data_IF_315567534997
#
_entry.id   IF_315567534997
#
_cell.length_a   1.000
_cell.length_b   1.000
_cell.length_c   1.000
_cell.angle_alpha   90.00
_cell.angle_beta   90.00
_cell.angle_gamma   90.00
#
_symmetry.space_group_name_H-M   'P 1'
#
loop_
_entity.id
_entity.type
_entity.pdbx_description
1 polymer ?
#
# COMPACT_ATOMS: atom_id res chain seq x y z
N UNK A 1 -26.57 3.72 55.81
CA UNK A 1 -27.28 4.19 54.46
C UNK A 1 -26.38 4.05 53.56
N UNK A 2 -26.01 3.28 52.89
CA UNK A 2 -24.93 2.80 51.89
C UNK A 2 -25.05 4.25 50.81
N UNK A 3 -23.86 4.58 50.10
CA UNK A 3 -23.47 5.94 48.82
C UNK A 3 -23.79 4.74 47.66
N UNK A 4 -24.73 4.77 47.06
CA UNK A 4 -25.37 4.37 45.53
C UNK A 4 -24.00 5.08 44.81
N UNK A 5 -22.71 4.60 43.95
CA UNK A 5 -22.29 4.35 43.14
C UNK A 5 -22.67 4.55 41.84
N UNK A 6 -22.96 5.90 41.15
CA UNK A 6 -23.42 5.77 39.83
C UNK A 6 -22.57 5.26 38.54
N UNK A 7 -23.10 4.38 38.07
CA UNK A 7 -22.04 3.66 37.27
C UNK A 7 -21.87 4.32 35.42
N UNK A 8 -22.80 5.25 35.79
CA UNK A 8 -23.22 5.77 34.15
C UNK A 8 -22.50 7.65 33.46
N UNK A 9 -20.72 7.11 33.71
CA UNK A 9 -19.91 8.17 32.89
C UNK A 9 -19.67 7.53 31.84
N UNK A 10 -20.62 7.72 30.71
CA UNK A 10 -20.79 7.11 29.37
C UNK A 10 -19.75 8.73 29.01
N UNK A 11 -18.37 8.48 28.39
CA UNK A 11 -17.62 9.34 27.94
C UNK A 11 -18.60 9.96 26.68
N UNK A 12 -19.02 10.67 27.22
CA UNK A 12 -19.35 11.91 25.97
C UNK A 12 -18.34 12.78 24.81
N UNK A 13 -17.68 11.89 23.84
CA UNK A 13 -16.88 12.65 23.44
C UNK A 13 -17.48 12.71 21.88
N UNK A 14 -17.66 14.45 22.01
CA UNK A 14 -18.39 15.44 21.47
C UNK A 14 -18.12 15.01 20.03
N UNK A 15 -18.61 15.26 18.92
CA UNK A 15 -18.39 15.43 17.24
C UNK A 15 -17.67 15.83 16.96
N UNK A 16 -16.93 17.54 17.75
CA UNK A 16 -16.18 18.46 17.13
C UNK A 16 -14.62 17.99 17.67
N UNK A 17 -14.57 16.86 19.09
CA UNK A 17 -13.55 16.42 19.47
C UNK A 17 -12.88 15.27 18.77
N UNK A 18 -13.85 14.73 18.15
CA UNK A 18 -13.21 13.21 17.13
C UNK A 18 -13.22 14.14 16.16
N UNK A 19 -13.71 15.35 15.22
CA UNK A 19 -13.07 15.96 14.04
C UNK A 19 -11.82 16.62 13.95
N UNK A 20 -11.31 17.28 15.65
CA UNK A 20 -10.12 17.97 15.11
C UNK A 20 -9.07 16.97 15.74
N UNK A 21 -9.46 15.58 16.75
CA UNK A 21 -8.31 14.50 16.41
C UNK A 21 -8.05 14.02 15.24
N UNK A 22 -8.96 13.89 14.75
CA UNK A 22 -8.93 13.06 13.03
C UNK A 22 -8.35 14.11 12.12
N UNK A 23 -8.37 15.63 12.79
CA UNK A 23 -7.42 16.41 11.66
C UNK A 23 -6.08 16.44 11.87
N UNK A 24 -5.94 16.52 12.91
CA UNK A 24 -4.56 16.38 13.77
C UNK A 24 -3.68 15.32 13.61
N UNK A 25 -4.20 13.67 13.61
CA UNK A 25 -4.16 12.51 12.62
C UNK A 25 -3.37 12.50 11.22
N UNK A 26 -4.39 13.41 10.69
CA UNK A 26 -3.92 14.01 8.93
C UNK A 26 -2.66 14.88 9.07
N UNK A 27 -2.69 15.51 9.65
CA UNK A 27 -1.75 16.52 9.90
C UNK A 27 -0.41 16.07 10.29
N UNK A 28 -0.25 14.86 11.22
CA UNK A 28 1.01 14.38 11.88
C UNK A 28 1.10 13.36 10.15
N UNK A 29 0.31 12.26 10.05
CA UNK A 29 0.84 11.78 8.67
C UNK A 29 1.30 12.72 7.51
N UNK A 30 0.56 13.34 6.91
CA UNK A 30 1.07 13.89 6.36
C UNK A 30 2.88 14.78 6.21
N UNK A 31 3.56 15.09 7.54
CA UNK A 31 4.23 15.49 8.15
C UNK A 31 5.37 14.57 8.07
N UNK A 32 4.78 13.28 8.61
CA UNK A 32 5.70 12.02 8.48
C UNK A 32 6.14 11.62 7.23
N UNK A 33 5.14 11.47 6.33
CA UNK A 33 5.40 11.25 4.73
C UNK A 33 6.58 12.01 4.23
N UNK A 34 6.28 13.52 4.28
CA UNK A 34 7.36 14.04 3.58
C UNK A 34 8.70 13.90 4.80
N UNK A 35 8.49 13.65 5.75
CA UNK A 35 10.07 13.70 6.31
C UNK A 35 10.26 12.11 5.52
N UNK A 36 9.92 11.08 6.13
CA UNK A 36 10.50 9.76 5.75
C UNK A 36 10.78 9.59 3.84
N UNK A 37 9.76 10.16 3.13
CA UNK A 37 10.41 10.59 1.75
C UNK A 37 11.39 11.51 1.70
N UNK A 38 11.56 12.05 2.13
CA UNK A 38 12.88 13.09 1.78
C UNK A 38 14.12 12.99 2.62
N UNK A 39 14.67 12.41 4.25
CA UNK A 39 15.35 11.66 4.18
C UNK A 39 15.22 10.22 5.01
N UNK A 40 14.42 9.12 4.44
CA UNK A 40 13.93 8.18 4.78
C UNK A 40 13.81 7.57 6.55
N UNK A 41 13.45 6.44 6.82
CA UNK A 41 13.54 5.83 7.73
C UNK A 41 14.06 6.16 9.03
N UNK A 42 15.31 5.78 8.85
CA UNK A 42 15.96 6.02 9.84
C UNK A 42 16.65 7.05 10.60
N UNK A 43 16.92 8.06 9.93
CA UNK A 43 16.67 9.45 9.73
C UNK A 43 15.42 10.32 10.72
N UNK A 44 14.13 9.66 10.29
CA UNK A 44 13.17 10.33 10.68
C UNK A 44 12.71 9.60 12.13
N UNK A 45 12.50 11.20 13.16
CA UNK A 45 12.31 10.97 14.46
C UNK A 45 10.67 11.30 14.72
N UNK A 46 10.39 10.72 15.61
CA UNK A 46 9.09 11.43 16.18
C UNK A 46 8.93 12.91 16.62
N UNK A 47 10.11 13.20 17.22
CA UNK A 47 10.30 14.76 17.63
C UNK A 47 10.65 15.57 16.52
N UNK A 48 11.32 14.73 14.93
CA UNK A 48 11.12 16.14 13.90
C UNK A 48 9.40 15.78 13.36
N UNK A 49 8.74 14.54 13.34
CA UNK A 49 7.47 14.93 12.91
C UNK A 49 6.75 15.63 13.94
N UNK A 50 6.37 15.86 15.29
CA UNK A 50 5.78 16.90 15.72
C UNK A 50 6.08 17.84 15.82
N UNK A 51 7.52 18.76 15.32
CA UNK A 51 8.00 19.66 15.05
C UNK A 51 7.29 20.00 13.55
N UNK A 52 7.65 19.41 12.52
CA UNK A 52 7.08 19.41 11.42
C UNK A 52 5.68 19.68 11.05
N UNK A 53 4.72 18.85 11.86
CA UNK A 53 3.44 19.01 12.19
C UNK A 53 2.48 20.16 12.92
N UNK A 54 3.71 20.47 13.59
CA UNK A 54 3.67 22.10 14.74
C UNK A 54 2.43 21.09 15.64
N UNK A 55 2.62 20.20 16.14
CA UNK A 55 2.11 19.88 17.32
C UNK A 55 3.24 19.24 19.09
N UNK A 56 2.56 18.62 19.60
CA UNK A 56 3.87 18.27 21.08
C UNK A 56 4.09 16.78 20.31
N UNK A 57 5.18 16.61 20.79
CA UNK A 57 5.75 14.99 20.77
C UNK A 57 5.10 14.10 21.52
N UNK A 58 4.28 15.00 22.74
CA UNK A 58 3.10 13.56 23.43
C UNK A 58 1.81 13.54 22.24
N UNK A 59 1.58 14.67 21.72
CA UNK A 59 0.32 14.06 20.74
C UNK A 59 0.52 12.99 19.90
N UNK A 60 2.00 13.29 18.73
CA UNK A 60 2.49 12.18 18.44
C UNK A 60 2.50 10.75 19.10
N UNK A 61 3.40 10.52 19.87
CA UNK A 61 2.82 9.43 20.76
C UNK A 61 1.40 9.09 21.12
N UNK A 62 0.37 9.11 21.44
CA UNK A 62 -0.52 9.45 21.56
C UNK A 62 -1.36 8.54 20.76
N UNK A 63 -0.86 9.27 19.46
CA UNK A 63 -1.79 9.14 18.14
C UNK A 63 -1.15 7.60 17.42
N UNK A 64 0.35 7.29 17.55
CA UNK A 64 0.58 6.24 16.88
C UNK A 64 1.59 5.45 17.61
N UNK A 65 1.94 5.68 18.83
CA UNK A 65 2.70 4.46 19.99
C UNK A 65 4.46 4.75 19.59
N UNK A 66 4.81 4.32 18.50
CA UNK A 66 5.50 4.15 17.71
C UNK A 66 6.27 4.67 16.46
N UNK A 67 7.90 5.32 15.83
CA UNK A 67 7.90 5.26 14.68
C UNK A 67 7.35 3.91 13.76
N UNK A 68 7.13 3.21 14.22
CA UNK A 68 7.26 2.00 13.12
C UNK A 68 5.29 2.04 13.02
N UNK A 69 4.75 2.10 14.19
CA UNK A 69 3.40 2.42 13.83
C UNK A 69 2.93 3.71 13.13
N UNK A 70 3.61 4.66 13.45
CA UNK A 70 2.92 5.86 12.43
C UNK A 70 3.30 5.45 10.91
N UNK A 71 4.13 4.67 10.34
CA UNK A 71 4.70 4.27 9.26
C UNK A 71 3.69 3.33 8.68
N UNK A 72 3.38 2.53 9.49
CA UNK A 72 2.38 1.38 9.34
C UNK A 72 1.09 2.45 9.21
N UNK A 73 0.53 3.34 9.89
CA UNK A 73 -0.54 3.86 9.50
C UNK A 73 -0.48 4.81 8.06
N UNK A 74 0.49 4.93 7.97
CA UNK A 74 1.04 5.89 6.76
C UNK A 74 0.56 4.87 5.62
N UNK A 75 1.32 3.61 5.68
CA UNK A 75 0.86 2.91 4.68
C UNK A 75 -0.59 2.08 4.30
N UNK A 76 -1.03 1.82 5.66
CA UNK A 76 -2.66 1.55 5.28
C UNK A 76 -3.47 3.06 4.57
N UNK A 77 -3.14 3.94 5.10
CA UNK A 77 -3.85 5.39 4.84
C UNK A 77 -3.72 5.41 3.30
N UNK A 78 -2.38 5.52 2.33
CA UNK A 78 -2.14 5.66 1.25
C UNK A 78 -2.87 4.33 0.36
N UNK A 79 -2.84 3.49 1.08
CA UNK A 79 -2.90 2.03 0.33
C UNK A 79 -4.84 1.72 0.27
N UNK A 80 -5.09 1.89 1.37
CA UNK A 80 -6.59 1.83 1.74
C UNK A 80 -7.42 3.09 1.93
N UNK A 81 -7.23 4.26 1.71
CA UNK A 81 -7.59 5.58 1.31
C UNK A 81 -8.39 5.45 2.75
N UNK A 82 -9.31 6.65 2.74
CA UNK A 82 -9.82 7.01 3.92
C UNK A 82 -10.89 6.11 4.22
N UNK A 83 -11.84 5.32 3.23
CA UNK A 83 -12.59 4.38 3.64
C UNK A 83 -12.12 3.06 4.73
N UNK A 84 -10.75 2.75 4.46
CA UNK A 84 -9.90 1.49 5.16
C UNK A 84 -10.48 0.67 4.42
N UNK A 85 -10.50 0.62 2.95
CA UNK A 85 -11.15 -0.90 2.15
C UNK A 85 -10.03 -1.83 1.90
N UNK A 86 -10.22 -2.78 2.59
CA UNK A 86 -8.94 -3.64 1.95
C UNK A 86 -8.61 -3.79 0.27
N UNK A 87 -7.39 -4.01 0.13
CA UNK A 87 -7.65 -4.14 -1.59
C UNK A 87 -8.71 -5.33 -2.04
N UNK A 88 -8.70 -6.16 -1.78
CA UNK A 88 -9.36 -7.01 -2.31
C UNK A 88 -10.77 -6.79 -2.83
N UNK A 89 -11.21 -5.99 -1.69
CA UNK A 89 -12.70 -5.18 -2.00
C UNK A 89 -12.43 -4.25 -2.57
N UNK A 90 -11.77 -3.31 -3.33
CA UNK A 90 -11.65 -1.88 -3.55
C UNK A 90 -12.13 -2.37 -5.18
N UNK A 91 -12.94 -1.57 -5.67
CA UNK A 91 -13.86 -1.52 -6.46
C UNK A 91 -12.61 -2.24 -8.10
N UNK A 92 -11.68 -0.99 -8.04
CA UNK A 92 -10.66 -1.00 -9.13
C UNK A 92 -10.40 -2.36 -9.15
N UNK A 93 -10.01 -3.19 -7.64
CA UNK A 93 -9.69 -4.65 -8.15
C UNK A 93 -10.50 -5.98 -8.02
N UNK A 94 -11.40 -5.35 -7.88
CA UNK A 94 -13.00 -6.34 -8.22
C UNK A 94 -12.93 -6.36 -10.00
N UNK A 95 -13.10 -4.66 -10.57
CA UNK A 95 -13.35 -4.86 -12.08
C UNK A 95 -12.26 -5.51 -12.99
N UNK A 96 -11.12 -5.95 -12.26
CA UNK A 96 -9.62 -6.58 -12.47
C UNK A 96 -10.44 -8.67 -12.75
N UNK A 97 -10.70 -8.79 -11.47
CA UNK A 97 -10.91 -10.08 -11.50
C UNK A 97 -12.33 -10.66 -12.57
N UNK A 98 -13.47 -9.63 -12.70
CA UNK A 98 -14.45 -9.91 -12.92
C UNK A 98 -14.36 -9.82 -14.70
N UNK A 99 -13.60 -8.75 -14.94
CA UNK A 99 -13.31 -8.70 -16.78
C UNK A 99 -13.34 -9.95 -17.09
N UNK A 100 -13.80 -10.35 -17.98
CA UNK A 100 -13.93 -10.92 -19.09
C UNK A 100 -12.98 -11.68 -20.53
N UNK A 101 -11.92 -10.52 -21.08
CA UNK A 101 -11.41 -10.67 -22.01
C UNK A 101 -10.07 -10.46 -20.95
N UNK A 102 -8.70 -11.83 -21.05
CA UNK A 102 -7.29 -11.99 -20.76
C UNK A 102 -6.59 -10.92 -20.92
N UNK A 103 -6.60 -10.18 -22.39
CA UNK A 103 -5.71 -9.67 -22.27
C UNK A 103 -6.10 -8.18 -21.64
N UNK A 104 -7.36 -7.60 -21.94
CA UNK A 104 -8.18 -6.63 -21.48
C UNK A 104 -7.91 -6.36 -19.10
N UNK A 105 -7.87 -7.92 -19.00
CA UNK A 105 -8.10 -7.96 -17.46
C UNK A 105 -6.21 -7.60 -17.00
N UNK A 106 -5.24 -8.12 -18.16
CA UNK A 106 -4.15 -7.84 -17.76
C UNK A 106 -3.35 -6.37 -17.71
N UNK A 107 -4.20 -5.68 -18.81
CA UNK A 107 -4.16 -4.41 -18.93
C UNK A 107 -4.71 -3.38 -17.99
N UNK A 108 -5.97 -3.83 -17.42
CA UNK A 108 -6.60 -3.01 -16.08
C UNK A 108 -5.57 -3.20 -14.93
N UNK A 109 -4.69 -4.71 -14.52
CA UNK A 109 -4.19 -5.09 -13.65
C UNK A 109 -3.02 -3.71 -13.58
N UNK A 110 -1.90 -4.16 -14.91
CA UNK A 110 -1.32 -2.97 -15.44
C UNK A 110 -1.71 -1.32 -15.28
N UNK A 111 -2.66 -1.06 -15.42
CA UNK A 111 -2.88 0.30 -15.14
C UNK A 111 -3.15 0.31 -13.61
N UNK A 112 -3.76 0.18 -13.26
CA UNK A 112 -3.92 0.01 -11.62
C UNK A 112 -2.73 -0.85 -10.73
N UNK A 113 -1.64 -0.88 -10.91
CA UNK A 113 -0.95 -1.21 -10.44
C UNK A 113 0.21 0.12 -10.62
N UNK A 114 -0.24 0.57 -11.49
CA UNK A 114 0.66 1.81 -11.90
C UNK A 114 0.18 3.34 -11.09
N UNK A 115 -1.06 3.45 -10.81
CA UNK A 115 -1.86 4.21 -10.23
C UNK A 115 -1.45 3.62 -8.48
N UNK A 116 -1.41 2.62 -7.95
CA UNK A 116 -1.23 2.58 -6.97
C UNK A 116 0.31 2.69 -6.69
N UNK A 117 1.34 2.51 -7.50
CA UNK A 117 2.57 3.01 -7.09
C UNK A 117 2.96 4.36 -7.44
N UNK A 118 2.90 4.96 -7.86
CA UNK A 118 2.49 6.48 -7.67
C UNK A 118 2.32 6.90 -6.67
N UNK A 119 1.25 6.41 -5.78
CA UNK A 119 0.64 6.80 -4.37
C UNK A 119 1.81 6.30 -3.54
N UNK A 120 2.21 5.05 -3.58
CA UNK A 120 3.19 4.23 -2.62
C UNK A 120 4.75 4.13 -2.55
N UNK A 121 5.25 4.49 -3.99
CA UNK A 121 6.35 4.19 -4.45
C UNK A 121 7.50 4.91 -3.24
N UNK A 122 7.37 6.09 -2.85
CA UNK A 122 7.99 6.44 -2.11
C UNK A 122 8.18 5.78 -0.91
N UNK A 123 6.57 5.52 0.25
CA UNK A 123 7.10 4.71 0.92
C UNK A 123 7.50 3.50 1.07
N UNK A 124 7.46 3.03 -0.50
CA UNK A 124 7.34 1.48 -0.35
C UNK A 124 9.01 1.10 -0.04
N UNK A 125 9.73 2.45 -0.65
CA UNK A 125 11.31 2.34 -0.49
C UNK A 125 12.04 2.55 0.62
N UNK A 126 11.10 3.46 1.84
CA UNK A 126 11.69 4.00 3.19
C UNK A 126 11.06 2.90 3.96
N UNK A 127 9.93 1.69 3.65
CA UNK A 127 9.77 0.25 3.99
C UNK A 127 11.20 -0.15 4.07
N UNK A 128 11.34 -0.33 2.66
CA UNK A 128 12.43 -1.29 2.09
C UNK A 128 13.58 -0.98 3.01
N UNK A 129 14.44 0.38 2.61
CA UNK A 129 15.45 0.32 3.08
C UNK A 129 15.77 0.81 5.02
N UNK A 130 14.34 0.51 5.44
CA UNK A 130 14.25 0.48 7.09
C UNK A 130 13.98 -0.54 7.76
N UNK A 131 13.64 -1.84 6.77
CA UNK A 131 13.43 -3.41 7.17
C UNK A 131 14.36 -3.83 7.71
N UNK A 132 16.08 -3.36 7.50
CA UNK A 132 17.10 -4.00 8.38
C UNK A 132 17.21 -2.96 10.01
N UNK A 133 16.71 -2.28 9.58
CA UNK A 133 17.40 -1.18 10.69
C UNK A 133 16.26 -1.44 12.40
N UNK A 134 15.02 -2.08 11.43
CA UNK A 134 13.76 -1.86 12.60
C UNK A 134 12.99 -3.50 12.33
N UNK A 135 12.79 -4.15 13.53
CA UNK A 135 12.02 -5.92 13.31
C UNK A 135 10.79 -5.51 13.33
N UNK A 136 9.79 -4.53 13.32
CA UNK A 136 8.30 -4.01 13.17
C UNK A 136 8.33 -3.25 11.83
N UNK A 137 9.24 -2.82 11.35
CA UNK A 137 9.51 -1.89 10.04
C UNK A 137 9.84 -3.40 8.71
N UNK A 138 10.52 -4.42 9.13
CA UNK A 138 10.87 -5.72 8.26
C UNK A 138 9.79 -6.77 8.52
N UNK A 139 8.64 -6.95 10.20
CA UNK A 139 7.54 -7.43 9.30
C UNK A 139 6.56 -7.17 8.73
N UNK A 140 6.53 -5.43 8.85
CA UNK A 140 5.48 -5.04 7.82
C UNK A 140 5.89 -5.18 6.44
N UNK A 141 6.99 -5.17 6.01
CA UNK A 141 7.87 -5.16 4.19
C UNK A 141 6.99 -6.25 4.39
N UNK A 142 7.32 -7.46 5.09
CA UNK A 142 7.28 -8.92 4.55
C UNK A 142 5.76 -8.72 4.29
N UNK A 143 4.66 -8.67 5.36
CA UNK A 143 3.36 -8.49 5.46
C UNK A 143 2.98 -8.05 3.91
N UNK A 144 3.39 -7.02 3.33
CA UNK A 144 3.22 -5.84 2.57
C UNK A 144 3.51 -7.22 0.81
N UNK A 145 4.96 -7.28 1.14
CA UNK A 145 5.06 -8.79 -0.46
C UNK A 145 4.19 -9.60 -0.44
N UNK A 146 3.66 -10.46 0.77
CA UNK A 146 3.14 -11.76 0.66
C UNK A 146 1.49 -11.43 0.32
N UNK A 147 0.93 -10.17 0.88
CA UNK A 147 -0.46 -9.58 0.61
C UNK A 147 -0.11 -9.18 -1.16
N UNK A 148 0.87 -8.50 -1.51
CA UNK A 148 0.99 -8.34 -2.94
C UNK A 148 1.22 -9.37 -4.31
N UNK A 149 1.56 -10.44 -3.31
CA UNK A 149 1.98 -11.82 -3.94
C UNK A 149 0.56 -12.65 -4.40
N UNK A 150 -0.21 -12.36 -2.91
CA UNK A 150 -1.19 -13.54 -3.14
C UNK A 150 -2.42 -12.43 -3.92
N UNK A 151 -2.69 -10.83 -4.04
CA UNK A 151 -3.31 -10.50 -5.08
C UNK A 151 -2.77 -10.99 -6.28
N UNK A 152 -1.60 -10.79 -6.76
CA UNK A 152 -1.33 -11.96 -7.92
C UNK A 152 -1.62 -12.42 -8.20
N UNK A 153 -1.65 -13.96 -7.63
CA UNK A 153 -2.21 -15.44 -7.14
C UNK A 153 -3.51 -14.76 -7.68
N UNK A 154 -4.50 -14.24 -7.64
CA UNK A 154 -6.02 -14.39 -8.05
C UNK A 154 -6.14 -13.90 -9.06
N UNK A 155 -5.16 -12.52 -9.58
CA UNK A 155 -5.65 -12.60 -11.31
C UNK A 155 -5.01 -13.47 -12.15
N UNK A 156 -4.06 -14.01 -11.56
CA UNK A 156 -3.85 -15.85 -12.37
C UNK A 156 -4.63 -16.73 -12.49
N UNK A 157 -5.02 -16.71 -11.09
CA UNK A 157 -6.45 -18.01 -10.99
C UNK A 157 -7.36 -17.83 -11.94
N UNK A 158 -7.62 -16.13 -11.94
CA UNK A 158 -8.82 -16.25 -12.93
C UNK A 158 -8.88 -16.18 -14.20
N UNK A 159 -7.10 -15.55 -14.84
CA UNK A 159 -6.73 -16.20 -16.57
C UNK A 159 -6.85 -17.83 -16.15
N UNK A 160 -6.69 -18.40 -15.56
CA UNK A 160 -6.54 -19.86 -15.40
C UNK A 160 -8.00 -20.47 -15.64
N UNK A 161 -8.97 -19.65 -14.73
CA UNK A 161 -10.06 -20.51 -14.91
C UNK A 161 -10.72 -20.01 -16.31
N UNK A 162 -10.09 -19.09 -16.79
CA UNK A 162 -10.62 -18.46 -18.30
C UNK A 162 -9.94 -19.37 -19.12
N UNK A 163 -8.71 -20.52 -19.04
CA UNK A 163 -8.05 -21.57 -19.78
C UNK A 163 -7.20 -20.25 -20.67
N UNK A 164 -6.86 -19.38 -20.45
CA UNK A 164 -6.45 -18.42 -21.10
C UNK A 164 -4.44 -18.38 -20.70
N UNK A 165 -4.14 -19.14 -19.89
CA UNK A 165 -2.43 -19.27 -19.29
C UNK A 165 -2.11 -19.56 -20.88
N UNK A 166 -0.45 -19.44 -21.09
CA UNK A 166 -0.06 -20.35 -21.99
C UNK A 166 -0.21 -21.40 -21.81
N UNK A 167 0.18 -22.45 -22.93
CA UNK A 167 0.20 -23.57 -23.03
C UNK A 167 1.20 -24.34 -22.10
N UNK A 168 0.83 -25.32 -20.95
CA UNK A 168 2.18 -25.64 -19.68
C UNK A 168 2.51 -25.00 -18.51
N UNK A 169 1.90 -23.60 -18.72
CA UNK A 169 2.17 -22.44 -18.33
C UNK A 169 1.22 -22.82 -16.80
N UNK A 170 1.71 -22.90 -15.55
CA UNK A 170 1.45 -23.67 -14.26
C UNK A 170 0.84 -22.32 -13.68
N UNK A 171 -0.41 -22.45 -12.48
CA UNK A 171 -0.66 -21.12 -12.02
C UNK A 171 0.79 -20.53 -10.97
N UNK A 172 1.19 -21.29 -10.06
CA UNK A 172 2.44 -21.06 -9.34
C UNK A 172 3.43 -20.04 -10.19
N UNK A 173 4.14 -20.86 -11.88
CA UNK A 173 5.17 -20.00 -12.46
C UNK A 173 4.43 -19.02 -12.99
N UNK A 174 3.46 -18.54 -13.14
CA UNK A 174 2.93 -17.58 -14.32
C UNK A 174 2.56 -16.72 -12.98
N UNK A 175 2.19 -16.58 -11.65
CA UNK A 175 2.09 -16.10 -10.35
C UNK A 175 3.59 -15.75 -10.29
N UNK A 176 4.58 -16.25 -10.45
CA UNK A 176 5.83 -15.65 -10.31
C UNK A 176 6.91 -14.55 -11.30
N UNK A 177 6.26 -14.72 -12.43
CA UNK A 177 6.35 -14.32 -13.23
C UNK A 177 5.65 -12.82 -13.37
N UNK A 178 4.34 -12.48 -13.03
CA UNK A 178 3.16 -11.32 -12.93
C UNK A 178 4.00 -10.85 -11.63
N UNK A 179 3.86 -11.49 -10.16
CA UNK A 179 4.64 -10.98 -9.54
C UNK A 179 5.75 -9.67 -9.56
N UNK A 180 6.77 -10.79 -10.17
CA UNK A 180 8.10 -9.99 -10.62
C UNK A 180 7.85 -8.85 -11.49
N UNK A 181 7.34 -8.60 -12.58
CA UNK A 181 7.11 -7.74 -13.30
C UNK A 181 6.05 -6.40 -13.00
N UNK A 182 5.43 -6.77 -11.97
CA UNK A 182 4.75 -5.86 -10.86
C UNK A 182 5.19 -5.80 -9.81
N UNK A 183 6.62 -6.06 -9.49
CA UNK A 183 7.33 -5.86 -8.26
C UNK A 183 7.99 -4.28 -8.11
N UNK A 184 7.91 -3.38 -7.30
CA UNK A 184 8.09 -2.51 -6.95
C UNK A 184 9.32 -1.62 -6.83
N UNK A 185 10.24 -3.11 -6.85
CA UNK A 185 12.15 -2.66 -7.60
C UNK A 185 12.05 -2.62 -9.00
N UNK A 186 10.98 -3.29 -9.59
CA UNK A 186 11.08 -2.65 -11.17
C UNK A 186 10.36 -1.09 -11.50
N UNK A 187 9.52 -0.87 -10.56
CA UNK A 187 9.28 0.31 -10.79
C UNK A 187 10.20 1.23 -10.64
N UNK A 188 11.07 0.95 -9.27
CA UNK A 188 11.79 1.96 -9.07
C UNK A 188 13.01 1.74 -10.08
N UNK A 189 13.37 1.09 -10.64
CA UNK A 189 14.60 0.49 -11.93
C UNK A 189 14.08 1.62 -12.77
N UNK A 190 12.41 1.45 -13.35
CA UNK A 190 12.11 1.75 -15.02
C UNK A 190 11.86 3.19 -14.91
N UNK A 191 11.38 3.49 -13.37
CA UNK A 191 10.79 4.69 -13.54
C UNK A 191 11.34 6.08 -12.49
N UNK A 192 12.13 5.28 -11.41
CA UNK A 192 12.61 6.29 -10.35
C UNK A 192 14.32 6.31 -11.17
N UNK A 193 14.96 5.17 -11.69
CA UNK A 193 16.41 5.09 -11.82
C UNK A 193 16.44 5.39 -13.66
N UNK A 194 15.70 4.95 -14.23
CA UNK A 194 15.66 5.05 -16.01
C UNK A 194 14.90 6.63 -16.45
N UNK A 195 13.77 7.10 -15.31
CA UNK A 195 13.35 7.65 -15.89
C UNK A 195 12.52 7.97 -16.70
N UNK A 196 11.59 6.91 -16.70
CA UNK A 196 10.05 6.52 -17.39
C UNK A 196 9.24 7.22 -16.75
N UNK A 197 8.20 7.50 -17.93
CA UNK A 197 7.23 8.05 -17.72
C UNK A 197 6.09 6.87 -16.98
N UNK A 198 5.28 7.56 -15.86
CA UNK A 198 4.53 6.24 -15.27
C UNK A 198 3.71 5.74 -16.49
N UNK A 199 3.12 6.25 -18.07
CA UNK A 199 2.41 5.82 -18.95
C UNK A 199 3.42 4.88 -19.75
N UNK A 200 4.77 5.25 -19.93
CA UNK A 200 4.97 4.40 -20.68
C UNK A 200 5.70 2.81 -20.00
N UNK A 201 6.14 2.76 -18.27
CA UNK A 201 5.40 2.05 -17.82
C UNK A 201 4.57 1.15 -17.85
N UNK A 202 3.83 1.52 -17.96
CA UNK A 202 2.22 0.98 -17.98
C UNK A 202 1.82 0.00 -19.14
N UNK A 203 2.32 1.32 -20.26
CA UNK A 203 2.37 0.16 -21.67
C UNK A 203 3.01 -0.87 -21.57
N UNK A 204 4.23 -0.51 -21.17
CA UNK A 204 5.37 -1.75 -21.13
C UNK A 204 5.20 -3.10 -20.27
N UNK A 205 4.32 -2.29 -18.95
CA UNK A 205 4.27 -3.23 -17.70
C UNK A 205 2.50 -4.60 -18.57
N UNK A 206 1.57 -3.90 -19.45
CA UNK A 206 0.39 -4.57 -20.60
C UNK A 206 1.06 -5.48 -21.00
N UNK A 207 2.02 -4.73 -21.95
CA UNK A 207 2.38 -5.65 -23.31
C UNK A 207 3.30 -6.85 -22.69
N UNK A 208 3.96 -6.50 -21.82
CA UNK A 208 5.15 -7.78 -21.26
C UNK A 208 4.30 -8.48 -20.45
N UNK A 209 3.08 -8.42 -19.93
CA UNK A 209 2.69 -10.19 -18.61
C UNK A 209 1.36 -9.73 -19.95
N UNK A 210 0.78 -9.61 -21.27
CA UNK A 210 -0.08 -10.24 -22.17
C UNK A 210 0.95 -11.06 -23.24
N UNK A 211 2.25 -10.67 -23.12
CA UNK A 211 3.38 -11.59 -24.31
C UNK A 211 3.85 -12.55 -23.03
N UNK A 212 3.82 -12.84 -21.52
CA UNK A 212 4.36 -13.59 -20.79
C UNK A 212 3.46 -14.71 -20.64
N UNK A 213 2.16 -14.06 -20.27
CA UNK A 213 1.27 -15.46 -19.96
C UNK A 213 0.05 -16.17 -20.93
N UNK A 214 -0.04 -14.98 -21.71
CA UNK A 214 -0.97 -15.12 -22.60
C UNK A 214 -0.72 -16.19 -23.97
N UNK A 215 -1.24 -16.71 -24.53
CA UNK A 215 -0.99 -17.49 -25.62
C UNK A 215 -0.70 -16.72 -26.60
N UNK A 216 -0.21 -16.12 -28.13
CA UNK A 216 -0.25 -14.99 -29.11
C UNK A 216 -2.05 -15.86 -29.92
N UNK A 217 -2.40 -14.86 -30.23
CA UNK A 217 -3.73 -14.61 -31.06
C UNK A 217 -3.86 -15.18 -32.27
#
# INVERSE_FOLDING_TARGET
>A
MPRTVNPERRRYESPRRREQAAATRRQILGAAQRLFEAQGYAATTMASVAEEASVSLKTVYLAFDTKSGLVRTLWDTLLRGEADIAVAQQPWYVEVLDEPDPARQLRLNARNSTAVKQRVAGLLRVLRDGAPSDPDVAALWQLINDDFYANQREVVRSLHRKKALKHGLGVDHATDILWTLIHPDVWHLLVGARGWSPARYERWLADTTCAQLLDSA
#
